data_IF_501483870827
#
_entry.id   IF_501483870827
#
_cell.length_a   1.000
_cell.length_b   1.000
_cell.length_c   1.000
_cell.angle_alpha   90.00
_cell.angle_beta   90.00
_cell.angle_gamma   90.00
#
_symmetry.space_group_name_H-M   'P 1'
#
loop_
_entity.id
_entity.type
_entity.pdbx_description
1 polymer ?
#
# COMPACT_ATOMS: atom_id res chain seq x y z
N UNK A 1 66.61 -0.33 19.45
CA UNK A 1 65.93 -1.05 19.03
C UNK A 1 65.79 -0.02 17.64
N UNK A 2 65.46 -0.76 16.30
CA UNK A 2 65.75 0.11 15.30
C UNK A 2 64.71 0.63 14.38
N UNK A 3 65.15 1.60 13.72
CA UNK A 3 64.84 2.76 12.70
C UNK A 3 63.83 2.09 11.54
N UNK A 4 62.77 3.26 11.10
CA UNK A 4 62.94 3.77 9.72
C UNK A 4 61.20 4.79 9.64
N UNK A 5 61.95 5.86 9.10
CA UNK A 5 60.82 6.76 8.61
C UNK A 5 60.67 6.56 6.83
N UNK A 6 59.74 7.26 6.74
CA UNK A 6 59.61 7.53 5.05
C UNK A 6 57.55 8.25 5.02
N UNK A 7 57.99 9.34 4.93
CA UNK A 7 57.43 10.30 4.17
C UNK A 7 56.95 10.06 2.34
N UNK A 8 56.08 9.42 1.51
CA UNK A 8 56.23 9.92 0.28
C UNK A 8 54.76 10.25 -0.43
N UNK A 9 54.81 11.52 -1.03
CA UNK A 9 54.02 12.19 -1.35
C UNK A 9 54.22 11.49 -2.88
N UNK A 10 53.46 12.03 -4.16
CA UNK A 10 53.09 12.43 -5.38
C UNK A 10 52.17 10.73 -6.04
N UNK A 11 51.62 11.19 -7.22
CA UNK A 11 51.58 11.90 -8.09
C UNK A 11 50.21 12.08 -8.99
N UNK A 12 50.03 13.03 -9.55
CA UNK A 12 49.15 12.95 -10.65
C UNK A 12 49.07 12.26 -11.96
N UNK A 13 48.10 11.56 -12.37
CA UNK A 13 47.88 11.49 -14.18
C UNK A 13 46.64 11.18 -14.74
N UNK A 14 46.09 12.39 -15.35
CA UNK A 14 45.11 12.00 -16.27
C UNK A 14 45.54 11.44 -17.27
N UNK A 15 44.53 10.35 -17.78
CA UNK A 15 44.76 10.27 -19.13
C UNK A 15 43.34 10.27 -19.54
N UNK A 16 43.02 10.74 -21.10
CA UNK A 16 42.28 11.07 -21.76
C UNK A 16 41.67 10.26 -23.05
N UNK A 17 40.33 10.15 -23.28
CA UNK A 17 40.30 9.31 -24.30
C UNK A 17 40.74 9.24 -25.44
N UNK A 18 40.68 8.27 -26.73
CA UNK A 18 40.35 8.92 -28.17
C UNK A 18 38.43 7.97 -28.45
N UNK A 19 38.23 8.84 -29.79
CA UNK A 19 37.71 8.82 -30.62
C UNK A 19 37.86 7.69 -31.32
N UNK A 20 37.03 7.51 -32.35
CA UNK A 20 36.64 6.96 -33.16
C UNK A 20 35.29 5.54 -33.51
N UNK A 21 34.38 5.55 -34.43
CA UNK A 21 34.18 6.38 -35.88
C UNK A 21 32.82 5.90 -36.46
N UNK A 22 31.81 6.40 -36.87
CA UNK A 22 31.06 6.03 -37.68
C UNK A 22 29.96 5.03 -37.76
N UNK A 23 28.76 5.57 -38.16
CA UNK A 23 27.56 5.18 -38.11
C UNK A 23 27.18 4.56 -39.90
N UNK A 24 25.96 3.40 -40.57
CA UNK A 24 24.62 3.32 -40.10
C UNK A 24 23.87 2.19 -40.25
N UNK A 25 22.65 2.15 -40.21
CA UNK A 25 21.96 1.02 -40.68
C UNK A 25 21.33 0.13 -39.51
N UNK A 26 20.32 0.05 -39.30
CA UNK A 26 19.37 -0.94 -38.59
C UNK A 26 18.41 -0.44 -37.76
N UNK A 27 16.84 0.24 -38.80
CA UNK A 27 15.54 -0.04 -38.62
C UNK A 27 15.11 -1.08 -37.72
N UNK A 28 14.54 -1.20 -36.68
CA UNK A 28 13.58 -1.71 -36.08
C UNK A 28 12.39 -0.50 -35.42
N UNK A 29 11.36 -0.34 -36.10
CA UNK A 29 10.30 0.53 -35.42
C UNK A 29 9.86 -0.29 -34.25
N UNK A 30 9.70 0.02 -32.57
CA UNK A 30 8.90 -0.75 -31.31
C UNK A 30 7.83 0.60 -31.99
N UNK A 31 6.60 -0.04 -32.28
CA UNK A 31 5.23 0.99 -32.04
C UNK A 31 5.13 1.40 -30.67
N UNK A 32 5.19 2.94 -30.77
CA UNK A 32 4.95 3.20 -29.38
C UNK A 32 3.34 3.79 -29.32
N UNK A 33 2.69 2.14 -29.12
CA UNK A 33 1.18 2.25 -29.35
C UNK A 33 0.50 2.88 -27.70
N UNK A 34 0.45 4.63 -27.52
CA UNK A 34 0.15 5.11 -26.27
C UNK A 34 -1.36 4.58 -26.46
N UNK A 35 -1.38 4.07 -25.70
CA UNK A 35 -3.58 3.20 -25.54
C UNK A 35 -4.10 4.80 -24.84
N UNK A 36 -5.35 5.45 -25.24
CA UNK A 36 -5.33 6.41 -24.83
C UNK A 36 -6.89 5.85 -23.76
N UNK A 37 -6.10 6.85 -22.69
CA UNK A 37 -6.95 6.95 -21.22
C UNK A 37 -8.35 6.42 -21.36
N UNK A 38 -8.95 7.21 -22.90
CA UNK A 38 -10.47 7.03 -22.14
C UNK A 38 -11.09 5.57 -22.87
N UNK A 39 -10.71 4.79 -23.65
CA UNK A 39 -11.45 3.27 -23.96
C UNK A 39 -11.00 2.75 -22.61
N UNK A 40 -10.47 2.80 -22.02
CA UNK A 40 -10.31 2.05 -20.44
C UNK A 40 -11.65 2.35 -19.68
N UNK A 41 -12.08 4.03 -19.48
CA UNK A 41 -13.40 4.46 -18.70
C UNK A 41 -14.44 3.43 -19.42
N UNK A 42 -14.87 3.50 -21.00
CA UNK A 42 -16.03 3.00 -21.14
C UNK A 42 -16.64 1.00 -21.06
N UNK A 43 -15.23 0.58 -20.49
CA UNK A 43 -15.62 -0.89 -20.10
C UNK A 43 -15.96 -0.97 -18.87
N UNK A 44 -15.70 -0.28 -18.11
CA UNK A 44 -16.02 -0.21 -17.10
C UNK A 44 -17.84 0.38 -16.82
N UNK A 45 -18.10 1.59 -17.28
CA UNK A 45 -19.26 2.43 -17.08
C UNK A 45 -20.50 1.74 -17.49
N UNK A 46 -19.99 0.31 -18.34
CA UNK A 46 -21.30 -0.53 -19.02
C UNK A 46 -21.73 -1.68 -17.99
N UNK A 47 -20.73 -1.25 -16.33
CA UNK A 47 -20.85 -2.68 -15.71
C UNK A 47 -21.86 -2.07 -14.48
N UNK A 48 -21.89 -0.57 -14.38
CA UNK A 48 -22.10 0.16 -13.42
C UNK A 48 -23.60 0.46 -13.30
N UNK A 49 -24.74 -0.52 -13.93
CA UNK A 49 -26.35 -0.25 -13.18
C UNK A 49 -26.97 -1.51 -13.29
N UNK A 50 -26.98 -1.46 -11.44
CA UNK A 50 -27.86 -2.07 -10.66
C UNK A 50 -27.82 -2.54 -9.52
N UNK A 51 -28.74 -2.23 -8.50
CA UNK A 51 -29.12 -2.97 -7.19
C UNK A 51 -28.14 -3.52 -6.48
N UNK A 52 -28.01 -3.33 -5.19
CA UNK A 52 -27.11 -3.49 -4.25
C UNK A 52 -26.35 -4.87 -4.04
N UNK A 53 -27.24 -6.20 -4.46
CA UNK A 53 -27.08 -7.64 -4.68
C UNK A 53 -26.18 -8.07 -5.64
N UNK A 54 -26.20 -6.89 -6.89
CA UNK A 54 -25.27 -7.63 -7.65
C UNK A 54 -23.70 -6.76 -7.91
N UNK A 55 -23.53 -6.03 -7.14
CA UNK A 55 -22.60 -5.35 -6.58
C UNK A 55 -21.55 -6.16 -5.79
N UNK A 56 -22.12 -6.49 -4.60
CA UNK A 56 -21.43 -7.49 -3.87
C UNK A 56 -20.80 -8.57 -4.19
N UNK A 57 -21.67 -9.25 -5.30
CA UNK A 57 -21.35 -10.52 -6.32
C UNK A 57 -19.94 -9.73 -6.98
N UNK A 58 -20.08 -8.63 -7.83
CA UNK A 58 -18.94 -7.95 -8.37
C UNK A 58 -17.69 -7.86 -7.73
N UNK A 59 -17.73 -7.65 -6.54
CA UNK A 59 -16.96 -7.44 -5.31
C UNK A 59 -15.93 -8.53 -5.25
N UNK A 60 -16.41 -9.51 -4.95
CA UNK A 60 -16.00 -11.18 -4.73
C UNK A 60 -15.53 -11.37 -5.30
N UNK A 61 -15.71 -11.21 -6.99
CA UNK A 61 -15.46 -11.27 -8.21
C UNK A 61 -14.27 -10.80 -8.44
N UNK A 62 -13.74 -9.49 -8.38
CA UNK A 62 -12.97 -8.53 -7.99
C UNK A 62 -11.83 -9.19 -6.84
N UNK A 63 -11.92 -9.42 -5.57
CA UNK A 63 -11.24 -9.96 -4.69
C UNK A 63 -10.63 -10.74 -5.24
N UNK A 64 -11.74 -12.14 -5.62
CA UNK A 64 -10.99 -13.33 -6.14
C UNK A 64 -10.07 -13.33 -6.81
N UNK A 65 -10.08 -12.56 -7.95
CA UNK A 65 -8.86 -11.80 -8.95
C UNK A 65 -7.67 -11.54 -8.46
N UNK A 66 -7.68 -11.02 -7.45
CA UNK A 66 -6.39 -10.13 -6.41
C UNK A 66 -5.46 -11.76 -6.41
N UNK A 67 -4.31 -11.64 -6.45
CA UNK A 67 -3.24 -12.92 -6.19
C UNK A 67 -2.90 -12.91 -5.16
N UNK A 68 -3.04 -11.98 -4.09
CA UNK A 68 -2.78 -11.95 -2.24
C UNK A 68 -4.46 -12.58 -1.69
N UNK A 69 -5.80 -12.39 -1.70
CA UNK A 69 -6.63 -12.87 -0.94
C UNK A 69 -6.15 -14.18 0.31
N UNK A 70 -5.88 -15.40 -0.60
CA UNK A 70 -5.20 -16.48 -0.25
C UNK A 70 -4.69 -16.35 0.90
N UNK A 71 -3.38 -15.34 1.27
CA UNK A 71 -2.17 -15.20 1.90
C UNK A 71 -2.32 -13.84 2.89
N UNK A 72 -3.57 -13.04 2.29
CA UNK A 72 -3.17 -11.77 2.98
C UNK A 72 -3.72 -11.32 4.37
N UNK A 73 -4.49 -12.67 4.93
CA UNK A 73 -4.92 -12.93 6.45
C UNK A 73 -3.90 -13.02 7.27
N UNK A 74 -3.07 -14.02 6.49
CA UNK A 74 -1.75 -14.64 7.52
C UNK A 74 -0.70 -13.45 7.36
N UNK A 75 -0.85 -12.94 6.25
CA UNK A 75 0.84 -11.73 5.89
C UNK A 75 0.24 -10.72 7.12
N UNK A 76 -0.98 -10.18 7.23
CA UNK A 76 -1.63 -9.39 7.99
C UNK A 76 -1.42 -9.57 9.89
N UNK A 77 -2.15 -10.86 10.32
CA UNK A 77 -2.05 -11.72 11.23
C UNK A 77 -0.14 -11.62 11.45
N UNK A 78 0.64 -12.20 10.95
CA UNK A 78 2.07 -12.11 11.35
C UNK A 78 2.43 -10.88 11.27
N UNK A 79 2.10 -10.06 10.53
CA UNK A 79 2.91 -8.62 10.64
C UNK A 79 2.27 -7.70 11.95
N UNK A 80 0.93 -8.10 12.35
CA UNK A 80 0.77 -8.01 14.01
C UNK A 80 1.81 -8.39 14.47
N UNK A 81 1.75 -9.79 14.97
CA UNK A 81 2.44 -10.75 15.69
C UNK A 81 3.55 -9.66 15.87
N UNK A 82 4.32 -9.82 14.36
CA UNK A 82 6.02 -8.97 14.32
C UNK A 82 5.78 -7.66 15.15
N UNK A 83 4.55 -6.61 15.30
CA UNK A 83 4.90 -5.66 16.44
C UNK A 83 4.35 -6.11 17.69
N UNK A 84 3.47 -6.69 17.57
CA UNK A 84 3.69 -6.79 19.64
C UNK A 84 4.62 -7.52 20.10
N UNK A 85 5.16 -8.24 19.53
CA UNK A 85 6.64 -8.75 19.64
C UNK A 85 7.82 -8.10 19.53
N UNK A 86 7.88 -7.00 18.98
CA UNK A 86 9.10 -5.57 19.00
C UNK A 86 9.33 -5.21 20.40
N UNK A 87 10.85 -5.38 20.41
CA UNK A 87 11.52 -4.86 21.62
C UNK A 87 12.33 -3.78 21.57
N UNK A 88 11.68 -2.72 22.17
CA UNK A 88 12.26 -1.33 22.65
C UNK A 88 13.75 -1.48 23.39
N UNK A 89 14.67 -2.07 22.06
CA UNK A 89 16.35 -2.12 22.98
C UNK A 89 16.64 -3.26 23.76
N UNK A 90 17.55 -4.23 23.76
CA UNK A 90 18.09 -4.79 24.55
C UNK A 90 18.13 -4.56 26.01
N UNK A 91 18.34 -3.06 26.73
CA UNK A 91 18.69 -2.47 27.74
C UNK A 91 16.81 -2.51 28.52
N UNK A 92 16.02 -2.36 28.36
CA UNK A 92 14.73 -1.79 28.40
C UNK A 92 13.90 -3.19 29.19
N UNK A 93 14.70 -4.02 27.45
CA UNK A 93 13.23 -5.36 27.51
C UNK A 93 11.97 -5.27 27.37
N UNK A 94 11.33 -4.22 26.71
CA UNK A 94 10.21 -3.76 27.03
C UNK A 94 9.35 -4.14 25.85
N UNK A 95 8.70 -4.88 24.87
CA UNK A 95 7.56 -5.51 24.70
C UNK A 95 7.04 -3.70 24.25
N UNK A 96 6.85 -4.17 22.98
CA UNK A 96 5.72 -3.16 21.93
C UNK A 96 4.39 -3.16 23.09
N UNK A 97 3.50 -4.90 23.13
CA UNK A 97 2.51 -5.24 23.78
C UNK A 97 2.54 -4.76 25.09
N UNK A 98 3.64 -4.46 25.96
CA UNK A 98 3.39 -3.70 27.37
C UNK A 98 3.15 -2.30 27.60
N UNK A 99 3.10 -1.50 26.47
CA UNK A 99 3.04 -0.08 26.28
C UNK A 99 1.55 0.26 26.21
N UNK A 100 1.11 1.20 26.65
CA UNK A 100 0.31 2.10 25.91
C UNK A 100 0.32 3.03 25.05
N UNK A 101 0.12 2.32 23.67
CA UNK A 101 0.29 3.08 22.55
C UNK A 101 -0.99 3.34 21.91
N UNK A 102 -1.13 4.70 21.15
CA UNK A 102 -2.53 4.99 20.45
C UNK A 102 -2.61 4.78 19.32
N UNK A 103 -3.95 4.34 18.92
CA UNK A 103 -4.28 3.89 18.06
C UNK A 103 -3.90 4.49 16.44
N UNK A 104 -3.56 5.91 16.69
CA UNK A 104 -2.69 6.20 15.55
C UNK A 104 -1.74 5.93 15.33
N UNK A 105 -0.88 5.63 16.48
CA UNK A 105 0.34 5.67 16.19
C UNK A 105 0.72 4.22 16.17
N UNK A 106 -0.33 2.88 16.49
CA UNK A 106 -0.62 1.61 16.33
C UNK A 106 -0.81 1.54 14.26
N UNK A 107 -1.74 2.32 14.05
CA UNK A 107 -2.26 2.65 12.82
C UNK A 107 -1.34 3.00 11.78
N UNK A 108 -0.35 3.82 12.04
CA UNK A 108 0.80 4.08 11.24
C UNK A 108 2.01 2.57 11.28
N UNK A 109 2.08 2.34 12.56
CA UNK A 109 3.02 0.74 12.49
C UNK A 109 2.40 -0.23 12.08
N UNK A 110 1.28 -0.32 11.26
CA UNK A 110 0.74 -1.20 10.24
C UNK A 110 0.53 -1.00 9.02
N UNK A 111 1.03 0.28 8.77
CA UNK A 111 0.52 1.03 7.36
C UNK A 111 2.81 0.59 7.21
N UNK A 112 3.46 0.53 7.73
CA UNK A 112 4.87 0.20 7.48
C UNK A 112 5.39 -0.93 7.71
N UNK A 113 4.37 -1.78 8.57
CA UNK A 113 4.99 -3.35 8.82
C UNK A 113 4.28 -3.85 7.66
N UNK A 114 3.44 -3.94 7.32
CA UNK A 114 2.54 -4.78 6.45
C UNK A 114 3.11 -4.99 5.06
N UNK A 115 2.99 -3.48 4.41
CA UNK A 115 3.70 -3.46 3.31
C UNK A 115 5.55 -4.15 3.06
N UNK A 116 5.92 -3.85 4.34
CA UNK A 116 7.62 -4.72 4.63
C UNK A 116 7.32 -5.91 4.40
N UNK A 117 6.50 -6.51 5.47
CA UNK A 117 6.70 -8.05 5.50
C UNK A 117 5.87 -8.50 4.34
N UNK A 118 4.96 -8.10 3.93
CA UNK A 118 4.76 -8.99 2.05
C UNK A 118 5.85 -8.79 1.31
N UNK A 119 6.71 -7.49 1.13
CA UNK A 119 8.14 -7.20 0.34
C UNK A 119 8.60 -8.74 0.47
N UNK A 120 9.47 -9.10 1.92
CA UNK A 120 9.80 -9.81 2.23
C UNK A 120 9.35 -11.41 2.27
N UNK A 121 8.00 -11.17 1.87
CA UNK A 121 7.32 -12.93 1.64
C UNK A 121 6.62 -13.17 0.47
N UNK A 122 6.76 -12.49 -0.46
CA UNK A 122 5.84 -12.61 -1.53
C UNK A 122 6.80 -11.80 -2.52
N UNK A 123 6.78 -12.81 -3.60
CA UNK A 123 7.49 -12.37 -5.00
C UNK A 123 6.35 -11.67 -5.61
N UNK A 124 7.28 -10.59 -6.04
CA UNK A 124 5.72 -9.52 -7.16
C UNK A 124 5.02 -8.06 -6.62
N UNK A 125 5.39 -8.21 -4.91
CA UNK A 125 4.72 -7.52 -4.67
C UNK A 125 6.33 -6.63 -3.85
N UNK A 126 5.58 -5.54 -3.26
CA UNK A 126 7.21 -4.34 -3.01
C UNK A 126 5.99 -3.08 -1.83
N UNK A 127 6.74 -2.35 -0.77
CA UNK A 127 5.90 -1.71 -0.63
C UNK A 127 6.51 -0.32 -1.26
N UNK A 128 5.19 0.45 -1.65
CA UNK A 128 5.19 1.76 -2.12
C UNK A 128 6.12 2.91 -1.17
N UNK A 129 6.64 3.38 -2.60
CA UNK A 129 7.40 4.96 -2.33
C UNK A 129 6.81 6.11 -2.91
N UNK A 130 6.71 7.22 -1.90
CA UNK A 130 6.08 8.28 -2.39
C UNK A 130 4.65 8.68 -2.60
N UNK A 131 4.32 8.66 -3.84
CA UNK A 131 2.95 8.70 -4.35
C UNK A 131 2.70 7.60 -4.52
N UNK A 132 3.30 6.77 -4.66
CA UNK A 132 2.71 4.87 -5.03
C UNK A 132 1.42 4.89 -3.69
N UNK A 133 0.40 3.38 -4.41
CA UNK A 133 -0.17 2.90 -2.87
C UNK A 133 0.93 2.32 -2.08
N UNK A 134 0.43 1.80 -0.82
CA UNK A 134 0.97 1.29 0.55
C UNK A 134 1.56 0.08 -0.03
N UNK A 135 0.75 -0.64 -0.98
CA UNK A 135 1.94 -2.18 -1.69
C UNK A 135 1.73 -2.12 -3.07
N UNK A 136 2.47 -2.27 -4.06
CA UNK A 136 2.27 -2.23 -5.72
C UNK A 136 3.10 -3.80 -6.19
N UNK A 137 1.85 -3.67 -6.78
CA UNK A 137 2.25 -5.24 -7.42
C UNK A 137 3.36 -5.11 -8.67
N UNK A 138 4.29 -5.70 -8.36
CA UNK A 138 5.39 -5.80 -9.54
C UNK A 138 4.78 -5.83 -11.35
N UNK A 139 3.93 -6.82 -11.01
CA UNK A 139 3.48 -7.10 -12.40
C UNK A 139 2.61 -7.03 -12.93
N UNK A 140 1.10 -6.10 -12.18
CA UNK A 140 0.62 -5.46 -12.70
C UNK A 140 -0.06 -4.80 -11.77
N UNK A 141 0.03 -3.02 -11.75
CA UNK A 141 -0.45 -2.29 -10.60
C UNK A 141 -2.02 -2.24 -10.58
N UNK A 142 -2.81 -3.10 -11.68
CA UNK A 142 -4.30 -2.83 -11.34
C UNK A 142 -4.62 -3.56 -9.60
N UNK A 143 -3.38 -4.48 -9.31
CA UNK A 143 -3.41 -5.30 -7.93
C UNK A 143 -2.43 -4.18 -7.09
N UNK A 144 -2.04 -3.51 -7.04
CA UNK A 144 -1.36 -2.39 -6.39
C UNK A 144 -2.61 -1.77 -5.24
N UNK A 145 -2.42 -2.10 -4.23
CA UNK A 145 -3.81 -1.70 -3.09
C UNK A 145 -3.30 -1.10 -1.61
N UNK A 146 -4.47 -0.02 -1.51
CA UNK A 146 -3.81 0.66 -0.23
C UNK A 146 -4.29 0.26 1.05
N UNK A 147 -3.37 0.31 2.18
CA UNK A 147 -4.02 0.08 3.14
C UNK A 147 -4.94 1.32 4.39
N UNK A 148 -6.10 0.69 4.77
CA UNK A 148 -6.83 1.77 5.78
C UNK A 148 -6.62 0.73 7.16
N UNK A 149 -6.27 1.60 8.38
CA UNK A 149 -6.79 0.87 9.86
C UNK A 149 -7.01 1.65 10.57
N UNK A 150 -7.60 1.02 11.77
CA UNK A 150 -8.68 1.82 12.44
C UNK A 150 -8.87 0.99 13.67
N UNK A 151 -9.05 1.35 14.73
CA UNK A 151 -9.24 0.60 15.80
C UNK A 151 -11.16 0.63 16.37
N UNK A 152 -11.59 1.16 15.30
CA UNK A 152 -13.12 1.30 15.13
C UNK A 152 -13.20 0.27 14.11
N UNK A 153 -14.89 -0.05 14.36
CA UNK A 153 -15.11 -1.20 12.67
C UNK A 153 -15.54 0.03 11.62
N UNK A 154 -14.96 1.26 11.65
CA UNK A 154 -15.42 2.01 10.56
C UNK A 154 -13.90 2.70 10.19
N UNK A 155 -13.57 2.27 8.60
CA UNK A 155 -12.37 2.92 7.93
C UNK A 155 -12.73 4.41 7.42
N UNK A 156 -11.85 4.75 7.44
CA UNK A 156 -11.79 6.24 6.96
C UNK A 156 -10.42 6.69 6.47
N UNK A 157 -10.49 6.93 5.17
CA UNK A 157 -9.89 8.12 4.15
C UNK A 157 -8.87 9.16 4.53
N UNK A 158 -8.26 9.96 4.15
CA UNK A 158 -7.90 11.35 3.75
C UNK A 158 -8.85 12.15 3.18
N UNK A 159 -8.86 13.27 4.00
CA UNK A 159 -9.93 14.23 2.90
C UNK A 159 -9.54 14.62 1.73
N UNK A 160 -8.40 14.50 0.93
CA UNK A 160 -7.95 14.45 -0.59
C UNK A 160 -8.68 13.42 -0.99
N UNK A 161 -9.51 11.96 -0.04
CA UNK A 161 -10.38 11.23 -1.08
C UNK A 161 -11.21 11.73 -1.40
N UNK A 162 -11.64 12.83 -1.08
CA UNK A 162 -12.93 13.06 -1.46
C UNK A 162 -12.77 14.60 -2.20
N UNK A 163 -11.65 15.13 -2.39
CA UNK A 163 -11.58 16.10 -3.58
C UNK A 163 -11.06 15.75 -4.94
N UNK A 164 -11.81 15.91 -5.72
CA UNK A 164 -11.99 15.34 -7.79
C UNK A 164 -11.02 16.61 -8.03
N UNK A 165 -10.28 17.85 -7.40
CA UNK A 165 -9.72 18.36 -8.11
C UNK A 165 -7.90 18.24 -8.66
N UNK A 166 -7.57 16.89 -8.57
CA UNK A 166 -6.53 16.52 -8.82
C UNK A 166 -6.69 15.12 -9.70
N UNK A 167 -6.64 15.25 -11.38
CA UNK A 167 -6.52 14.03 -12.19
C UNK A 167 -6.00 12.59 -11.92
N UNK A 168 -5.57 12.10 -10.81
CA UNK A 168 -5.07 10.96 -10.25
C UNK A 168 -6.54 10.19 -9.99
N UNK A 169 -6.57 8.96 -10.57
CA UNK A 169 -7.71 8.58 -10.19
C UNK A 169 -7.53 7.50 -9.07
N UNK A 170 -8.45 7.53 -7.86
CA UNK A 170 -8.01 7.27 -6.51
C UNK A 170 -8.52 5.94 -6.20
N UNK A 171 -9.55 5.04 -7.16
CA UNK A 171 -9.94 3.79 -7.54
C UNK A 171 -9.25 2.69 -7.29
N UNK A 172 -9.34 1.80 -6.81
CA UNK A 172 -8.43 0.30 -6.60
C UNK A 172 -8.75 -0.58 -5.75
N UNK A 173 -7.89 -1.18 -5.20
CA UNK A 173 -7.74 -2.11 -4.59
C UNK A 173 -7.48 -1.37 -3.18
N UNK A 174 -8.43 -1.73 -1.31
CA UNK A 174 -8.38 -1.23 -0.58
C UNK A 174 -8.51 -2.57 0.87
N UNK A 175 -7.19 -2.51 1.46
CA UNK A 175 -7.19 -3.55 2.39
C UNK A 175 -7.23 -2.83 4.03
N UNK A 176 -9.03 -2.81 4.42
CA UNK A 176 -9.25 -2.58 5.41
C UNK A 176 -8.74 -3.56 6.94
N UNK A 177 -8.09 -2.54 7.71
CA UNK A 177 -7.87 -3.46 8.89
C UNK A 177 -8.30 -2.95 10.37
N UNK A 178 -9.52 -3.72 11.26
CA UNK A 178 -9.80 -3.22 12.19
C UNK A 178 -9.19 -3.93 12.92
N UNK A 179 -8.42 -3.21 14.32
CA UNK A 179 -7.31 -3.52 15.29
C UNK A 179 -8.26 -3.17 17.47
N UNK A 180 -7.76 -3.93 17.92
CA UNK A 180 -7.80 -3.62 19.46
C UNK A 180 -6.77 -2.38 19.27
N UNK A 181 -7.65 -1.27 20.84
CA UNK A 181 -6.12 -0.53 21.29
C UNK A 181 -5.05 -1.28 21.80
N UNK A 182 -3.72 -1.09 21.41
CA UNK A 182 -2.47 -1.56 22.37
C UNK A 182 -2.48 -1.30 23.35
N UNK A 183 -2.63 -1.83 24.61
CA UNK A 183 -2.90 -1.82 26.23
C UNK A 183 -2.44 -3.06 26.84
N UNK A 184 -1.63 -3.04 28.18
CA UNK A 184 -1.60 -4.21 28.89
C UNK A 184 -2.55 -5.52 28.84
N UNK A 185 -3.59 -5.34 27.75
CA UNK A 185 -4.47 -6.85 27.28
C UNK A 185 -3.45 -7.28 25.81
N UNK A 186 -3.22 -8.71 25.69
CA UNK A 186 -3.09 -9.14 24.82
C UNK A 186 -3.69 -8.56 23.22
N UNK A 187 -3.40 -7.57 22.63
CA UNK A 187 -4.64 -6.85 21.74
C UNK A 187 -4.34 -7.42 20.24
N UNK A 188 -5.60 -7.92 19.51
CA UNK A 188 -5.80 -8.72 18.36
C UNK A 188 -6.25 -7.37 17.22
N UNK A 189 -6.12 -8.28 15.90
CA UNK A 189 -6.88 -7.79 14.59
C UNK A 189 -8.50 -8.30 14.60
N UNK A 190 -9.35 -7.57 14.36
CA UNK A 190 -10.37 -7.53 14.87
C UNK A 190 -11.18 -8.70 13.27
N UNK A 191 -10.83 -7.50 12.47
CA UNK A 191 -11.85 -7.58 10.79
C UNK A 191 -10.85 -7.56 9.90
N UNK A 192 -10.77 -8.02 8.70
CA UNK A 192 -9.51 -8.01 7.50
C UNK A 192 -11.02 -7.77 6.66
N UNK A 193 -10.76 -6.88 5.90
CA UNK A 193 -11.45 -7.09 4.66
C UNK A 193 -10.45 -6.33 3.24
N UNK A 194 -11.27 -6.59 2.06
CA UNK A 194 -10.61 -6.19 0.59
C UNK A 194 -11.64 -6.09 -0.13
N UNK A 195 -11.56 -4.91 -0.73
CA UNK A 195 -12.23 -4.58 -1.71
C UNK A 195 -11.87 -3.42 -2.91
N UNK A 196 -12.31 -3.60 -3.85
CA UNK A 196 -12.62 -2.30 -4.86
C UNK A 196 -13.33 -1.07 -4.15
N UNK A 197 -12.54 0.09 -4.22
CA UNK A 197 -13.76 1.02 -3.35
C UNK A 197 -12.74 2.29 -4.94
N UNK A 198 -13.90 3.05 -5.33
CA UNK A 198 -13.58 4.42 -6.38
C UNK A 198 -13.99 5.58 -5.41
N UNK A 199 -13.81 6.41 -6.39
CA UNK A 199 -13.04 8.00 -5.57
C UNK A 199 -14.89 8.56 -5.39
N UNK A 200 -15.81 8.33 -6.15
CA UNK A 200 -17.44 8.43 -5.38
C UNK A 200 -17.91 7.83 -4.37
N UNK A 201 -17.01 6.50 -3.62
CA UNK A 201 -17.42 5.79 -2.58
C UNK A 201 -17.25 6.93 -1.34
N UNK A 202 -15.96 7.83 -1.43
CA UNK A 202 -15.48 8.70 -0.53
C UNK A 202 -16.38 9.98 -0.27
N UNK A 203 -16.78 10.05 1.21
CA UNK A 203 -17.68 11.38 0.91
C UNK A 203 -16.74 12.15 2.17
N UNK A 204 -16.42 13.28 1.50
CA UNK A 204 -15.27 14.41 2.36
C UNK A 204 -16.73 14.97 3.48
N UNK A 205 -15.54 14.96 4.71
CA UNK A 205 -16.44 16.23 6.15
C UNK A 205 -16.95 17.09 5.15
N UNK A 206 -18.07 17.75 5.43
CA UNK A 206 -18.49 19.63 5.07
C UNK A 206 -17.83 20.61 5.87
N UNK A 207 -17.38 20.29 7.03
CA UNK A 207 -15.93 21.07 7.59
C UNK A 207 -14.99 21.15 7.03
N UNK A 208 -14.45 22.45 7.01
CA UNK A 208 -13.36 22.51 6.51
C UNK A 208 -11.83 22.29 7.33
N UNK A 209 -12.23 22.13 8.18
CA UNK A 209 -11.29 21.41 9.56
C UNK A 209 -11.16 19.58 9.95
N UNK A 210 -12.60 19.24 8.61
CA UNK A 210 -12.08 17.83 9.15
C UNK A 210 -11.20 17.06 8.05
N UNK A 211 -10.09 16.78 8.82
CA UNK A 211 -8.89 15.71 7.70
C UNK A 211 -9.35 14.49 7.08
N UNK A 212 -10.84 14.01 7.53
CA UNK A 212 -11.05 12.72 7.25
C UNK A 212 -12.29 12.54 6.12
N UNK A 213 -12.05 11.71 5.20
CA UNK A 213 -13.43 11.01 4.39
C UNK A 213 -13.90 9.52 4.97
N UNK A 214 -15.37 9.34 4.85
CA UNK A 214 -15.52 8.30 5.33
C UNK A 214 -16.65 7.89 4.28
N UNK A 215 -16.22 6.37 4.10
CA UNK A 215 -17.20 5.27 2.86
C UNK A 215 -18.70 5.69 2.90
N UNK A 216 -19.60 5.79 1.86
CA UNK A 216 -20.58 5.68 1.74
C UNK A 216 -21.23 4.36 2.36
N UNK A 217 -22.42 4.42 2.64
CA UNK A 217 -23.49 3.58 3.70
C UNK A 217 -23.04 2.09 2.59
N UNK A 218 -23.49 2.49 0.90
CA UNK A 218 -23.55 1.55 0.09
C UNK A 218 -22.21 1.02 -0.16
N UNK A 219 -21.32 1.55 0.09
CA UNK A 219 -19.99 0.87 -0.65
C UNK A 219 -18.97 0.34 1.18
N UNK A 220 -19.65 0.62 1.95
CA UNK A 220 -19.34 0.06 3.14
C UNK A 220 -19.82 -1.25 3.51
N UNK A 221 -21.16 -1.86 3.00
CA UNK A 221 -21.92 -2.91 2.94
C UNK A 221 -21.64 -3.55 1.43
N UNK A 222 -21.34 -3.13 0.44
CA UNK A 222 -21.13 -3.94 -0.65
C UNK A 222 -19.92 -3.76 -1.54
N UNK A 223 -18.73 -3.38 -1.09
CA UNK A 223 -17.44 -3.77 -1.75
C UNK A 223 -16.30 -4.01 -0.66
N UNK A 224 -17.09 -3.98 0.65
CA UNK A 224 -15.42 -4.61 0.96
C UNK A 224 -15.97 -6.33 1.35
N UNK A 225 -14.94 -7.06 1.15
CA UNK A 225 -15.49 -8.50 1.40
C UNK A 225 -14.69 -8.82 2.71
N UNK A 226 -15.40 -9.28 3.69
CA UNK A 226 -14.59 -9.67 4.85
C UNK A 226 -13.67 -11.02 4.40
N UNK A 227 -12.25 -10.53 5.13
CA UNK A 227 -11.61 -12.10 4.68
C UNK A 227 -11.07 -12.73 5.83
N UNK A 228 -11.23 -11.97 7.46
CA UNK A 228 -11.10 -12.59 8.73
C UNK A 228 -12.27 -11.49 9.19
N UNK A 229 -12.65 -12.38 10.56
CA UNK A 229 -13.53 -11.83 11.95
C UNK A 229 -13.60 -12.70 12.72
N UNK A 230 -13.46 -11.60 14.43
CA UNK A 230 -13.44 -12.74 15.42
C UNK A 230 -14.91 -12.03 15.92
#
# INVERSE_FOLDING_TARGET
MGVFVSALRSSRNTVKSPKNGCNPLGKMQAGSTCFPSKMRERQYESIWKQVGGKMAIQTEGLVSKHPLPARIVDLCLKSWQSILNGEINTYLNMKICDMNISPQATGALLHDVIPEYITKNVSGFRKGVGKEKDVVCEYDDVFSFEIKTSSQKSIYGNRSYAKSDTGKDKSGYFLAINFEKISANTPRILMIQMGWLDHSDWIGQKSETGQQASLTKEARQNKLVVLYEI
#
